data_IF_199255586028
#
_entry.id   IF_199255586028
#
_cell.length_a   1.000
_cell.length_b   1.000
_cell.length_c   1.000
_cell.angle_alpha   90.00
_cell.angle_beta   90.00
_cell.angle_gamma   90.00
#
_symmetry.space_group_name_H-M   'P 1'
#
loop_
_entity.id
_entity.type
_entity.pdbx_description
1 polymer ?
#
# COMPACT_ATOMS: atom_id res chain seq x y z
N UNK A 1 -43.47 17.00 -15.51
CA UNK A 1 -43.23 15.63 -14.75
C UNK A 1 -43.31 16.23 -13.09
N UNK A 2 -44.24 16.03 -12.51
CA UNK A 2 -44.49 16.34 -10.94
C UNK A 2 -43.48 15.37 -10.41
N UNK A 3 -42.81 15.99 -9.34
CA UNK A 3 -41.95 15.66 -8.56
C UNK A 3 -42.88 15.15 -7.54
N UNK A 4 -42.81 14.13 -6.64
CA UNK A 4 -43.37 13.30 -5.90
C UNK A 4 -43.44 14.69 -4.39
N UNK A 5 -44.02 15.26 -3.63
CA UNK A 5 -44.32 15.81 -3.06
C UNK A 5 -43.57 15.06 -1.80
N UNK A 6 -42.57 15.51 -0.97
CA UNK A 6 -41.58 15.03 0.08
C UNK A 6 -41.66 15.37 1.08
N UNK A 7 -42.23 14.78 2.47
CA UNK A 7 -42.18 15.14 3.55
C UNK A 7 -40.89 15.65 4.06
N UNK A 8 -40.11 15.30 4.02
CA UNK A 8 -38.46 15.87 4.57
C UNK A 8 -37.15 15.78 3.93
N UNK A 9 -36.58 17.25 4.07
CA UNK A 9 -35.10 16.68 3.22
C UNK A 9 -33.94 17.53 4.26
N UNK A 10 -32.91 16.74 3.80
CA UNK A 10 -31.72 17.15 4.67
C UNK A 10 -30.44 17.39 3.68
N UNK A 11 -29.85 18.38 4.27
CA UNK A 11 -28.94 18.90 3.68
C UNK A 11 -27.48 17.87 3.84
N UNK A 12 -26.95 17.10 2.84
CA UNK A 12 -26.03 16.14 3.23
C UNK A 12 -24.39 16.33 3.26
N UNK A 13 -24.32 17.86 1.94
CA UNK A 13 -23.40 18.61 2.03
C UNK A 13 -23.69 19.75 1.62
N UNK A 14 -22.63 21.09 1.72
CA UNK A 14 -23.10 21.56 0.57
C UNK A 14 -23.16 21.72 -0.84
N UNK A 15 -23.54 21.25 -1.81
CA UNK A 15 -23.59 20.61 -2.77
C UNK A 15 -25.00 19.45 -2.93
N UNK A 16 -24.76 18.86 -1.87
CA UNK A 16 -25.89 17.42 -2.23
C UNK A 16 -27.54 17.62 -0.95
N UNK A 17 -28.32 17.57 -1.78
CA UNK A 17 -29.32 17.72 -0.80
C UNK A 17 -30.02 16.43 -0.59
N UNK A 18 -30.77 15.64 0.10
CA UNK A 18 -31.76 14.59 0.30
C UNK A 18 -32.96 14.16 0.70
N UNK A 19 -33.95 14.55 -0.66
CA UNK A 19 -35.63 15.03 0.03
C UNK A 19 -35.80 13.13 0.41
N UNK A 20 -37.08 12.93 0.80
CA UNK A 20 -37.47 11.57 1.28
C UNK A 20 -39.23 11.72 1.88
N UNK A 21 -39.49 10.60 1.14
CA UNK A 21 -41.27 10.32 2.19
C UNK A 21 -40.16 8.62 1.97
N UNK A 22 -41.07 8.19 3.22
CA UNK A 22 -41.34 6.80 4.00
C UNK A 22 -42.44 6.65 4.40
N UNK A 23 -42.91 5.53 4.14
CA UNK A 23 -44.26 4.50 4.51
C UNK A 23 -44.05 3.35 5.27
N UNK A 24 -44.82 2.47 5.59
CA UNK A 24 -44.19 0.88 6.30
C UNK A 24 -43.53 -0.07 5.21
N UNK A 25 -43.24 0.47 3.93
CA UNK A 25 -42.96 -0.45 3.30
C UNK A 25 -41.94 0.12 2.23
N UNK A 26 -42.26 1.24 1.85
CA UNK A 26 -41.14 1.76 0.53
C UNK A 26 -40.22 3.01 1.23
N UNK A 27 -39.16 3.38 0.74
CA UNK A 27 -38.85 4.90 1.07
C UNK A 27 -38.72 5.11 -0.71
N UNK A 28 -39.04 6.74 -0.80
CA UNK A 28 -39.24 7.41 -2.36
C UNK A 28 -37.92 7.95 -1.43
N UNK A 29 -37.01 8.54 -2.41
CA UNK A 29 -35.72 9.36 -1.90
C UNK A 29 -35.60 10.14 -3.37
N UNK A 30 -35.13 11.43 -3.41
CA UNK A 30 -34.83 12.32 -3.96
C UNK A 30 -33.41 13.05 -3.84
N UNK A 31 -32.05 12.94 -4.49
CA UNK A 31 -30.75 13.45 -4.42
C UNK A 31 -30.82 14.57 -5.34
N UNK A 32 -30.88 15.73 -4.71
CA UNK A 32 -30.48 17.18 -5.72
C UNK A 32 -29.15 17.58 -5.63
N UNK A 33 -28.29 17.17 -6.42
CA UNK A 33 -26.69 17.93 -6.77
C UNK A 33 -26.45 19.04 -7.62
N UNK A 34 -25.75 19.88 -6.64
CA UNK A 34 -25.73 21.12 -7.68
C UNK A 34 -24.77 21.21 -8.72
N UNK A 35 -24.18 20.17 -9.32
CA UNK A 35 -23.04 20.30 -10.75
C UNK A 35 -24.06 18.81 -11.30
N UNK A 36 -23.36 18.40 -12.48
CA UNK A 36 -23.37 17.63 -13.34
C UNK A 36 -22.32 16.44 -13.02
N UNK A 37 -22.82 15.13 -12.86
CA UNK A 37 -22.10 14.75 -12.65
C UNK A 37 -23.02 12.97 -11.93
N UNK A 38 -22.38 11.94 -11.91
CA UNK A 38 -23.11 10.77 -11.25
C UNK A 38 -23.06 11.31 -9.73
N UNK A 39 -24.38 10.86 -9.10
CA UNK A 39 -25.01 10.54 -7.51
C UNK A 39 -25.29 9.92 -7.17
N UNK A 40 -24.61 9.21 -5.76
CA UNK A 40 -25.17 7.84 -5.17
C UNK A 40 -26.03 7.99 -3.59
N UNK A 41 -26.39 7.09 -2.97
CA UNK A 41 -27.08 7.07 -2.26
C UNK A 41 -27.40 5.83 -1.48
N UNK A 42 -26.84 4.80 -0.53
CA UNK A 42 -26.89 3.60 -0.15
C UNK A 42 -26.94 3.81 1.48
N UNK A 43 -27.49 2.11 1.93
CA UNK A 43 -27.19 1.97 3.37
C UNK A 43 -26.48 1.30 3.88
N UNK A 44 -25.87 1.49 5.07
CA UNK A 44 -24.43 0.76 5.81
C UNK A 44 -25.35 0.33 6.87
N UNK A 45 -24.78 -0.91 6.87
CA UNK A 45 -25.23 -1.26 8.74
C UNK A 45 -23.83 -1.52 8.67
N UNK A 46 -22.15 -0.92 8.24
CA UNK A 46 -20.81 -0.54 9.10
C UNK A 46 -20.50 0.49 9.31
N UNK A 47 -21.42 1.41 10.06
CA UNK A 47 -21.25 2.10 10.67
C UNK A 47 -20.40 3.30 9.48
N UNK A 48 -21.52 3.70 8.39
CA UNK A 48 -21.12 4.95 7.14
C UNK A 48 -20.07 4.39 6.87
N UNK A 49 -18.85 3.11 6.35
CA UNK A 49 -18.20 3.57 5.69
C UNK A 49 -18.88 2.82 4.22
N UNK A 50 -17.93 3.03 2.99
CA UNK A 50 -18.10 2.69 1.69
C UNK A 50 -18.07 0.78 1.78
N UNK A 51 -17.24 0.17 2.02
CA UNK A 51 -17.78 -1.28 1.71
C UNK A 51 -18.60 -2.05 2.81
N UNK A 52 -18.87 -3.05 2.14
CA UNK A 52 -20.22 -3.03 2.90
C UNK A 52 -21.28 -2.92 2.90
N UNK A 53 -21.62 -1.39 1.81
CA UNK A 53 -22.89 -0.67 1.77
C UNK A 53 -23.52 -1.36 0.70
N UNK A 54 -24.74 -1.33 0.22
CA UNK A 54 -25.57 -1.31 -0.93
C UNK A 54 -25.96 0.06 -1.24
N UNK A 55 -25.93 0.47 -2.62
CA UNK A 55 -26.41 1.87 -3.04
C UNK A 55 -27.16 1.79 -3.87
N UNK A 56 -27.56 2.79 -4.43
CA UNK A 56 -28.88 2.85 -5.14
C UNK A 56 -27.83 4.31 -5.99
N UNK A 57 -27.35 4.22 -7.33
CA UNK A 57 -26.46 4.73 -8.25
C UNK A 57 -26.85 5.26 -9.24
N UNK A 58 -26.86 6.43 -10.10
CA UNK A 58 -27.58 7.09 -11.04
C UNK A 58 -26.35 7.53 -11.93
N UNK A 59 -26.26 7.19 -13.52
CA UNK A 59 -24.96 7.46 -13.91
C UNK A 59 -25.73 8.10 -15.06
N UNK A 60 -25.42 9.11 -15.75
CA UNK A 60 -25.85 10.17 -16.49
C UNK A 60 -25.64 9.83 -17.79
N UNK A 61 -24.48 9.37 -17.77
CA UNK A 61 -24.09 8.80 -19.22
C UNK A 61 -24.38 7.39 -19.76
N UNK A 62 -25.03 7.00 -18.49
CA UNK A 62 -25.62 5.55 -19.20
C UNK A 62 -27.61 5.54 -19.25
N UNK A 63 -27.55 6.50 -18.23
CA UNK A 63 -29.13 6.97 -18.71
C UNK A 63 -29.82 5.67 -17.23
N UNK A 64 -29.30 5.06 -16.39
CA UNK A 64 -29.51 4.50 -15.27
C UNK A 64 -29.47 4.89 -13.65
N UNK A 65 -30.42 4.31 -13.27
CA UNK A 65 -30.59 3.92 -11.44
C UNK A 65 -30.87 2.57 -11.73
N UNK A 66 -29.94 2.33 -10.65
CA UNK A 66 -29.34 0.86 -9.99
C UNK A 66 -28.82 0.79 -9.10
N UNK A 67 -29.33 -0.71 -8.16
CA UNK A 67 -28.93 -0.87 -7.03
C UNK A 67 -27.31 -1.83 -7.52
N UNK A 68 -26.32 -1.38 -6.46
CA UNK A 68 -24.68 -1.88 -6.36
C UNK A 68 -24.73 -2.26 -5.27
N UNK A 69 -23.64 -3.96 -5.07
CA UNK A 69 -23.04 -3.46 -3.81
C UNK A 69 -21.48 -3.14 -3.78
N UNK A 70 -20.97 -2.48 -2.62
CA UNK A 70 -20.09 -2.20 -2.65
C UNK A 70 -18.94 -2.73 -2.04
N UNK A 71 -18.11 -4.16 -2.93
CA UNK A 71 -17.37 -4.97 -2.10
C UNK A 71 -16.00 -4.37 -1.99
N UNK A 72 -15.16 -3.65 -3.10
CA UNK A 72 -14.05 -2.36 -2.63
C UNK A 72 -14.29 -1.69 -3.37
N UNK A 73 -12.83 -0.75 -2.60
CA UNK A 73 -13.12 0.92 -3.08
C UNK A 73 -12.77 0.73 -4.80
N UNK A 74 -12.00 0.03 -5.44
CA UNK A 74 -11.91 0.30 -6.59
C UNK A 74 -13.05 0.15 -7.20
N UNK A 75 -13.01 0.56 -8.55
CA UNK A 75 -14.21 0.37 -9.56
C UNK A 75 -14.85 -0.99 -10.14
N UNK A 76 -13.76 -1.95 -9.50
CA UNK A 76 -14.02 -3.58 -9.66
C UNK A 76 -14.89 -3.65 -8.35
N UNK A 77 -14.97 -3.69 -7.18
CA UNK A 77 -15.74 -3.59 -6.49
C UNK A 77 -17.04 -2.88 -6.18
N UNK A 78 -17.46 -1.72 -7.44
CA UNK A 78 -19.04 -1.55 -7.44
C UNK A 78 -19.72 -2.33 -8.56
N UNK A 79 -20.44 -3.31 -7.92
CA UNK A 79 -20.69 -4.62 -8.12
C UNK A 79 -22.23 -4.47 -8.43
N UNK A 80 -22.58 -4.07 -9.87
CA UNK A 80 -24.13 -4.09 -10.38
C UNK A 80 -24.96 -5.29 -9.57
N UNK A 81 -26.13 -5.00 -8.66
CA UNK A 81 -27.04 -6.15 -7.95
C UNK A 81 -27.64 -6.47 -8.60
N UNK A 82 -28.04 -8.24 -9.31
CA UNK A 82 -28.07 -9.38 -9.84
C UNK A 82 -29.63 -8.97 -10.23
N UNK A 83 -30.46 -9.01 -11.31
CA UNK A 83 -31.40 -8.54 -12.00
C UNK A 83 -32.54 -8.98 -11.09
N UNK A 84 -32.19 -10.03 -10.57
CA UNK A 84 -33.53 -10.35 -9.40
C UNK A 84 -33.96 -9.54 -7.72
N UNK A 85 -32.40 -8.73 -7.47
CA UNK A 85 -32.85 -7.82 -6.63
C UNK A 85 -32.73 -6.07 -7.40
N UNK A 86 -32.80 -6.11 -8.98
CA UNK A 86 -32.99 -5.07 -9.45
C UNK A 86 -34.40 -4.16 -9.03
N UNK A 87 -35.12 -4.41 -8.39
CA UNK A 87 -36.62 -4.29 -7.73
C UNK A 87 -36.82 -2.46 -7.58
N UNK A 88 -35.83 -1.61 -8.11
CA UNK A 88 -36.09 -0.41 -7.65
C UNK A 88 -37.34 0.54 -8.53
N UNK A 89 -38.21 1.02 -8.33
CA UNK A 89 -39.34 1.70 -9.18
C UNK A 89 -39.18 3.05 -8.85
N UNK A 90 -40.30 3.80 -10.05
CA UNK A 90 -40.11 4.95 -9.93
C UNK A 90 -39.12 5.80 -10.30
N UNK A 91 -38.27 5.34 -10.86
CA UNK A 91 -36.55 5.65 -11.28
C UNK A 91 -36.43 6.83 -12.31
N UNK A 92 -36.30 8.30 -11.50
CA UNK A 92 -35.74 9.43 -12.46
C UNK A 92 -34.00 9.69 -12.31
N UNK A 93 -33.62 9.99 -13.30
CA UNK A 93 -32.15 10.99 -13.58
C UNK A 93 -32.47 11.73 -14.38
N UNK A 94 -32.37 13.13 -14.15
CA UNK A 94 -32.22 14.44 -15.33
C UNK A 94 -30.89 15.19 -14.55
N UNK A 95 -30.09 15.63 -15.72
CA UNK A 95 -29.55 16.91 -15.29
C UNK A 95 -30.25 17.85 -16.25
N UNK A 96 -29.77 19.09 -15.30
CA UNK A 96 -30.20 20.51 -16.40
C UNK A 96 -30.17 21.28 -15.25
N UNK A 97 -29.59 22.63 -16.04
CA UNK A 97 -29.20 23.80 -15.60
C UNK A 97 -28.08 24.29 -14.58
N UNK A 98 -27.38 22.61 -14.72
CA UNK A 98 -26.10 22.32 -14.00
C UNK A 98 -26.35 21.71 -13.29
N UNK A 99 -27.48 21.01 -12.66
CA UNK A 99 -28.33 20.41 -11.47
C UNK A 99 -28.61 18.76 -11.87
N UNK A 100 -27.77 17.88 -10.89
CA UNK A 100 -28.05 16.71 -11.11
C UNK A 100 -29.38 16.38 -10.06
N UNK A 101 -30.21 15.72 -10.70
CA UNK A 101 -31.49 14.96 -9.96
C UNK A 101 -31.85 13.38 -10.42
N UNK A 102 -31.26 12.55 -8.81
CA UNK A 102 -31.85 11.67 -9.10
C UNK A 102 -33.00 11.23 -8.26
N UNK A 103 -34.11 10.11 -8.75
CA UNK A 103 -35.23 9.94 -7.95
C UNK A 103 -35.74 8.18 -7.60
N UNK A 104 -35.99 7.80 -6.80
CA UNK A 104 -36.31 6.51 -6.61
C UNK A 104 -37.36 5.68 -5.51
N UNK A 105 -38.40 4.66 -6.01
CA UNK A 105 -38.48 4.47 -4.81
C UNK A 105 -37.69 2.58 -4.40
N UNK A 106 -37.82 2.51 -3.13
CA UNK A 106 -36.92 1.30 -2.90
C UNK A 106 -37.96 0.82 -1.54
N UNK A 107 -38.13 -0.68 -1.78
CA UNK A 107 -38.14 -1.24 -0.84
C UNK A 107 -37.69 -1.28 0.76
N UNK A 108 -38.48 -1.06 2.11
CA UNK A 108 -37.60 -1.06 3.39
C UNK A 108 -36.63 -2.50 3.67
N UNK A 109 -37.62 -3.85 3.37
CA UNK A 109 -36.55 -5.30 3.25
C UNK A 109 -37.27 -5.97 2.57
N UNK A 110 -35.76 -6.26 2.01
CA UNK A 110 -35.44 -7.02 0.82
C UNK A 110 -34.67 -8.31 1.04
N UNK A 111 -34.85 -9.40 0.55
CA UNK A 111 -34.09 -10.59 0.72
C UNK A 111 -32.87 -10.55 0.29
N UNK A 112 -31.81 -10.69 1.15
CA UNK A 112 -30.52 -10.22 0.89
C UNK A 112 -30.05 -8.83 0.88
N UNK A 113 -30.49 -8.06 1.21
CA UNK A 113 -30.03 -6.86 1.81
C UNK A 113 -30.27 -6.08 2.47
N UNK A 114 -29.39 -5.14 3.00
CA UNK A 114 -29.73 -4.37 4.25
C UNK A 114 -30.96 -3.50 3.93
N UNK A 115 -31.72 -4.14 5.42
CA UNK A 115 -33.05 -3.22 5.43
C UNK A 115 -33.22 -2.06 5.73
N UNK A 116 -34.03 -1.46 5.64
CA UNK A 116 -34.34 0.43 6.44
C UNK A 116 -35.42 0.31 7.40
N UNK A 117 -34.73 0.57 8.28
CA UNK A 117 -35.95 1.21 9.46
C UNK A 117 -36.76 2.16 8.76
N UNK A 118 -37.97 1.67 8.30
CA UNK A 118 -38.70 3.59 7.56
C UNK A 118 -39.43 4.12 8.68
N UNK A 119 -39.52 3.89 9.95
CA UNK A 119 -39.70 4.90 11.27
C UNK A 119 -38.99 4.94 12.04
N UNK A 120 -37.69 4.84 12.14
CA UNK A 120 -36.27 4.60 12.92
C UNK A 120 -34.97 5.13 12.54
N UNK A 121 -33.88 5.17 13.04
CA UNK A 121 -32.18 5.30 12.71
C UNK A 121 -31.68 4.46 11.34
N UNK A 122 -31.51 5.19 10.42
CA UNK A 122 -31.12 4.37 9.33
C UNK A 122 -29.27 4.81 9.04
N UNK A 123 -28.03 4.67 9.52
CA UNK A 123 -26.36 4.55 8.44
C UNK A 123 -26.98 5.38 7.15
N UNK A 124 -26.87 5.98 6.39
CA UNK A 124 -26.33 6.22 5.06
C UNK A 124 -25.59 6.75 4.82
N UNK A 125 -24.76 6.06 3.27
CA UNK A 125 -23.43 6.77 2.77
C UNK A 125 -24.09 7.59 1.44
N UNK A 126 -23.78 8.75 1.14
CA UNK A 126 -23.73 9.36 -0.17
C UNK A 126 -22.17 9.46 -0.94
N UNK A 127 -22.27 9.60 -2.19
CA UNK A 127 -21.56 10.09 -2.64
C UNK A 127 -22.15 10.91 -4.18
N UNK A 128 -20.81 11.82 -4.89
CA UNK A 128 -21.13 12.05 -6.20
C UNK A 128 -19.59 12.47 -6.74
N UNK A 129 -19.22 12.22 -8.13
CA UNK A 129 -18.68 12.44 -8.57
C UNK A 129 -18.29 13.83 -9.48
N UNK A 130 -16.48 13.44 -9.84
CA UNK A 130 -16.79 15.07 -10.42
C UNK A 130 -16.98 15.14 -12.38
N UNK A 131 -17.85 14.37 -12.63
CA UNK A 131 -18.55 13.92 -13.84
C UNK A 131 -19.70 12.58 -13.99
N UNK A 132 -19.82 12.30 -14.98
CA UNK A 132 -21.33 11.37 -15.44
C UNK A 132 -20.65 10.11 -16.02
N UNK A 133 -19.64 9.54 -15.95
CA UNK A 133 -19.58 8.49 -15.12
C UNK A 133 -18.70 7.98 -14.24
N UNK A 134 -19.30 7.01 -13.92
CA UNK A 134 -18.32 6.10 -12.35
C UNK A 134 -16.25 6.27 -12.20
N UNK A 135 -16.62 7.10 -11.26
CA UNK A 135 -14.99 7.01 -11.03
C UNK A 135 -14.78 7.68 -9.27
N UNK A 136 -13.63 8.06 -8.76
CA UNK A 136 -13.33 8.40 -7.58
C UNK A 136 -14.52 9.64 -7.54
N UNK A 137 -15.44 9.58 -6.10
CA UNK A 137 -15.98 10.43 -5.64
C UNK A 137 -15.32 11.80 -5.40
N UNK A 138 -16.00 12.66 -5.77
CA UNK A 138 -15.19 14.57 -5.78
C UNK A 138 -15.99 14.69 -4.22
N UNK A 139 -17.69 14.21 -3.72
CA UNK A 139 -17.70 14.55 -2.51
C UNK A 139 -18.51 13.02 -1.90
N UNK A 140 -18.09 13.00 -0.67
CA UNK A 140 -18.41 11.78 0.01
C UNK A 140 -19.66 11.78 1.35
N UNK A 141 -19.93 11.35 1.89
CA UNK A 141 -20.37 11.55 3.63
C UNK A 141 -20.96 10.44 3.48
N UNK A 142 -21.38 10.15 5.43
CA UNK A 142 -22.34 9.29 5.93
C UNK A 142 -23.02 10.08 6.66
N UNK A 143 -24.05 9.40 7.37
CA UNK A 143 -25.27 10.61 8.26
C UNK A 143 -26.25 9.02 8.85
N UNK A 144 -26.48 9.33 10.12
CA UNK A 144 -27.58 8.77 10.36
C UNK A 144 -28.83 9.41 11.09
N UNK A 145 -30.12 9.33 10.19
CA UNK A 145 -31.32 10.10 9.96
C UNK A 145 -32.08 8.76 10.47
N UNK A 146 -32.89 9.61 11.39
CA UNK A 146 -34.61 9.22 11.38
C UNK A 146 -34.98 9.74 10.79
N UNK A 147 -35.87 8.57 9.70
CA UNK A 147 -36.97 8.94 8.72
C UNK A 147 -38.01 9.35 9.12
N UNK A 148 -38.72 8.99 10.47
CA UNK A 148 -39.43 9.95 10.82
C UNK A 148 -39.67 11.02 11.22
N UNK A 149 -38.39 11.63 12.25
CA UNK A 149 -38.39 12.58 12.67
C UNK A 149 -37.30 13.73 12.37
N UNK A 150 -37.08 13.16 11.28
CA UNK A 150 -35.52 13.95 10.28
C UNK A 150 -34.45 14.60 11.35
N UNK A 151 -34.33 13.63 12.45
CA UNK A 151 -33.16 14.44 13.50
C UNK A 151 -32.21 13.65 12.38
N UNK A 152 -31.12 14.08 11.97
CA UNK A 152 -29.46 13.65 11.93
C UNK A 152 -28.72 13.78 12.57
N UNK A 153 -27.65 12.55 12.84
CA UNK A 153 -26.39 13.32 13.11
C UNK A 153 -25.75 12.73 12.19
N UNK A 154 -24.13 13.97 11.64
CA UNK A 154 -22.91 13.42 10.95
C UNK A 154 -22.30 11.99 11.37
N UNK A 155 -21.96 11.07 10.17
CA UNK A 155 -21.08 10.48 10.62
C UNK A 155 -19.37 10.72 10.12
N UNK A 156 -18.62 10.98 11.53
CA UNK A 156 -17.20 11.08 11.40
C UNK A 156 -16.70 10.25 10.56
N UNK A 157 -16.75 10.04 9.31
CA UNK A 157 -15.53 9.32 8.66
C UNK A 157 -14.42 9.78 8.84
N UNK A 158 -13.21 8.72 9.34
CA UNK A 158 -12.08 9.01 10.32
C UNK A 158 -11.30 8.65 8.73
N UNK A 159 -10.57 10.30 8.55
CA UNK A 159 -9.59 10.13 7.26
C UNK A 159 -8.35 8.91 7.74
N UNK A 160 -7.52 8.48 6.66
CA UNK A 160 -5.91 8.80 6.86
C UNK A 160 -5.47 9.45 7.54
N UNK A 161 -5.07 9.51 8.43
CA UNK A 161 -3.67 10.70 8.50
C UNK A 161 -2.66 10.74 7.96
N UNK A 162 -2.48 11.76 6.94
CA UNK A 162 -1.05 12.28 6.73
C UNK A 162 0.22 12.03 6.99
N UNK A 163 0.35 12.52 8.53
CA UNK A 163 1.39 11.80 9.26
C UNK A 163 1.94 10.47 9.28
N UNK A 164 0.77 9.78 9.10
CA UNK A 164 0.88 8.26 9.40
C UNK A 164 1.18 8.04 8.09
N UNK A 165 0.70 8.38 7.21
CA UNK A 165 1.47 7.80 5.64
C UNK A 165 2.54 8.41 5.46
N UNK A 166 2.80 9.27 6.14
CA UNK A 166 4.40 10.25 5.51
C UNK A 166 5.53 9.15 6.89
N UNK A 167 4.88 8.75 8.21
CA UNK A 167 6.18 8.24 8.57
C UNK A 167 5.98 6.68 8.26
N UNK A 168 4.82 5.83 7.64
CA UNK A 168 4.74 4.74 6.77
C UNK A 168 6.15 4.93 5.53
N UNK A 169 5.46 5.68 5.16
CA UNK A 169 6.54 5.63 3.95
C UNK A 169 8.10 5.99 3.93
N UNK A 170 8.45 6.94 5.14
CA UNK A 170 9.42 7.66 5.93
C UNK A 170 10.35 6.42 6.58
N UNK A 171 9.59 5.17 7.28
CA UNK A 171 10.39 4.18 7.97
C UNK A 171 10.56 2.95 6.68
N UNK A 172 10.19 3.23 5.35
CA UNK A 172 9.88 2.44 4.52
C UNK A 172 11.33 2.64 3.41
N UNK A 173 11.38 4.05 3.13
CA UNK A 173 12.79 4.62 2.81
C UNK A 173 13.70 4.47 3.76
N UNK A 174 14.10 4.45 5.02
CA UNK A 174 14.71 4.00 6.11
C UNK A 174 15.48 2.77 5.80
N UNK A 175 14.36 1.64 5.86
CA UNK A 175 14.78 0.21 6.06
C UNK A 175 15.47 -0.07 4.29
N UNK A 176 14.62 -0.33 3.06
CA UNK A 176 14.84 -0.45 2.20
C UNK A 176 16.19 0.02 1.05
N UNK A 177 16.05 1.94 1.58
CA UNK A 177 16.90 2.66 0.82
C UNK A 177 18.30 2.59 1.25
N UNK A 178 17.94 3.18 2.67
CA UNK A 178 19.40 2.84 3.58
C UNK A 178 20.07 2.14 3.92
N UNK A 179 19.26 1.50 4.71
CA UNK A 179 19.83 0.57 6.08
C UNK A 179 19.99 -0.95 5.56
N UNK A 180 19.32 -1.09 4.18
CA UNK A 180 19.32 -2.62 3.92
C UNK A 180 20.96 -2.99 3.17
N UNK A 181 20.63 -1.76 1.98
CA UNK A 181 22.17 -1.42 1.08
C UNK A 181 23.71 -1.06 2.24
N UNK A 182 23.12 -0.17 3.49
CA UNK A 182 24.19 0.16 3.71
C UNK A 182 25.09 -1.24 4.81
N UNK A 183 24.06 -2.15 4.98
CA UNK A 183 23.97 -3.31 5.73
C UNK A 183 25.25 -4.66 4.67
N UNK A 184 24.81 -4.35 3.23
CA UNK A 184 25.20 -5.45 1.75
C UNK A 184 26.61 -4.65 2.00
N UNK A 185 26.60 -3.33 1.76
CA UNK A 185 27.87 -2.33 2.13
C UNK A 185 29.04 -3.15 3.18
N UNK A 186 28.60 -3.30 4.72
CA UNK A 186 29.57 -4.19 5.29
C UNK A 186 29.67 -5.38 4.90
N UNK A 187 29.07 -6.24 4.20
CA UNK A 187 28.90 -7.16 3.88
C UNK A 187 30.47 -7.63 2.43
N UNK A 188 30.44 -6.41 1.28
CA UNK A 188 31.12 -5.75 0.06
C UNK A 188 32.45 -6.02 1.00
N UNK A 189 32.74 -4.47 2.20
CA UNK A 189 34.30 -4.15 2.98
C UNK A 189 34.33 -5.01 3.78
N UNK A 190 34.18 -6.31 3.86
CA UNK A 190 34.26 -7.22 4.76
C UNK A 190 36.01 -7.16 5.16
N UNK A 191 36.66 -6.90 4.44
CA UNK A 191 38.00 -6.80 3.78
C UNK A 191 38.51 -6.19 4.99
N UNK A 192 37.97 -4.46 4.97
CA UNK A 192 38.30 -3.59 5.72
C UNK A 192 37.87 -3.38 7.30
N UNK A 193 36.79 -4.21 7.33
CA UNK A 193 35.76 -4.24 8.37
C UNK A 193 36.44 -5.35 9.51
N UNK A 194 37.20 -6.15 8.96
CA UNK A 194 37.75 -7.20 9.56
C UNK A 194 36.61 -8.37 10.21
N UNK A 195 36.95 -8.62 11.51
CA UNK A 195 35.40 -9.75 11.75
C UNK A 195 34.27 -8.83 12.63
N UNK A 196 34.69 -7.59 12.37
CA UNK A 196 33.51 -6.68 12.69
C UNK A 196 32.35 -6.45 11.66
N UNK A 197 32.70 -7.10 10.13
CA UNK A 197 31.99 -7.21 9.16
C UNK A 197 30.56 -7.29 8.94
N UNK A 198 30.43 -8.90 9.91
CA UNK A 198 29.26 -9.68 9.94
C UNK A 198 28.40 -8.79 11.18
N UNK A 199 29.03 -8.61 12.33
CA UNK A 199 28.25 -7.65 13.15
C UNK A 199 27.32 -6.20 12.60
N UNK A 200 27.94 -5.33 11.82
CA UNK A 200 27.66 -4.45 11.25
C UNK A 200 26.50 -5.40 10.28
N UNK A 201 26.76 -6.09 9.58
CA UNK A 201 25.83 -6.61 8.53
C UNK A 201 24.37 -6.63 9.59
N UNK A 202 24.58 -7.66 10.04
CA UNK A 202 23.15 -8.20 11.13
C UNK A 202 22.66 -6.78 11.62
N UNK A 203 23.81 -5.68 12.27
CA UNK A 203 22.63 -5.14 13.30
C UNK A 203 22.01 -4.09 12.32
N UNK A 204 22.33 -3.91 11.33
CA UNK A 204 21.70 -2.83 10.11
C UNK A 204 21.03 -3.84 9.51
N UNK A 205 20.67 -4.86 8.93
CA UNK A 205 19.80 -5.35 8.24
C UNK A 205 18.47 -5.54 9.74
N UNK A 206 18.97 -5.91 10.68
CA UNK A 206 17.32 -6.23 12.21
C UNK A 206 16.96 -4.51 12.78
N UNK A 207 17.76 -3.33 12.32
CA UNK A 207 17.08 -2.52 12.80
C UNK A 207 16.15 -1.85 11.16
N UNK A 208 16.95 -2.41 9.89
CA UNK A 208 16.05 -2.32 8.94
C UNK A 208 14.67 -3.07 8.81
N UNK A 209 15.01 -4.14 9.36
CA UNK A 209 13.42 -5.01 9.51
C UNK A 209 12.39 -4.73 10.16
N UNK A 210 13.24 -3.92 11.56
CA UNK A 210 12.45 -3.42 12.59
C UNK A 210 11.45 -2.30 12.08
N UNK A 211 12.30 -1.41 11.19
CA UNK A 211 11.81 0.10 10.84
C UNK A 211 10.47 -0.51 9.84
N UNK A 212 10.70 -1.50 9.15
CA UNK A 212 10.09 -2.03 7.92
C UNK A 212 8.73 -2.65 8.65
N UNK A 213 8.47 -3.25 10.24
CA UNK A 213 7.92 -4.12 10.72
C UNK A 213 6.94 -2.87 11.17
N UNK A 214 7.69 -1.78 11.63
CA UNK A 214 6.87 -1.00 12.55
C UNK A 214 6.16 0.01 11.69
N UNK A 215 6.84 0.11 9.74
CA UNK A 215 6.09 0.82 9.49
C UNK A 215 4.65 0.28 8.22
N UNK A 216 4.52 -1.08 8.95
CA UNK A 216 3.68 -1.83 8.30
C UNK A 216 2.75 -2.31 9.21
N UNK A 217 2.70 -2.09 10.55
CA UNK A 217 2.16 -1.95 11.68
C UNK A 217 1.06 -0.61 11.78
N UNK A 218 2.03 0.25 11.50
CA UNK A 218 1.51 1.48 11.44
C UNK A 218 0.29 1.72 10.35
N UNK A 219 0.32 1.39 9.24
CA UNK A 219 -0.33 1.52 8.33
C UNK A 219 -1.31 0.59 8.43
N UNK A 220 -1.35 -0.88 9.15
CA UNK A 220 -2.81 -0.83 9.47
C UNK A 220 -3.35 -0.94 10.78
N UNK A 221 -2.83 -0.48 12.04
CA UNK A 221 -3.59 0.30 12.28
C UNK A 221 -4.40 1.49 12.12
N UNK A 222 -3.97 2.30 10.89
CA UNK A 222 -4.55 3.46 10.50
C UNK A 222 -5.85 3.05 9.77
N UNK A 223 -5.60 2.11 8.75
CA UNK A 223 -6.07 1.32 7.96
C UNK A 223 -7.02 1.27 8.99
N UNK A 224 -7.44 0.25 9.78
CA UNK A 224 -8.21 -0.28 10.87
C UNK A 224 -9.07 1.24 11.26
N UNK A 225 -8.48 1.74 11.84
CA UNK A 225 -9.18 2.98 12.17
C UNK A 225 -9.68 3.85 11.43
N UNK A 226 -9.61 4.04 10.33
CA UNK A 226 -10.26 4.86 9.15
C UNK A 226 -11.46 4.36 8.42
N UNK A 227 -11.18 2.77 8.09
CA UNK A 227 -11.39 2.24 6.76
C UNK A 227 -11.84 0.79 6.68
N UNK A 228 -11.38 0.29 8.19
CA UNK A 228 -12.11 -1.03 8.63
C UNK A 228 -10.82 -2.02 8.36
N UNK A 229 -11.14 -3.21 8.88
CA UNK A 229 -10.31 -4.30 8.87
C UNK A 229 -9.69 -4.42 7.43
N UNK A 230 -10.30 -4.42 6.34
CA UNK A 230 -9.35 -4.76 5.05
C UNK A 230 -8.22 -4.13 4.69
N UNK A 231 -7.19 -4.84 5.02
CA UNK A 231 -5.61 -3.99 4.45
C UNK A 231 -4.73 -4.35 3.78
N UNK A 232 -5.61 -5.31 3.07
CA UNK A 232 -4.65 -5.51 1.63
C UNK A 232 -5.59 -5.90 0.47
N UNK A 233 -6.19 -4.89 0.13
CA UNK A 233 -7.40 -4.47 -1.15
C UNK A 233 -7.06 -4.17 -2.18
N UNK A 234 -5.50 -3.39 -2.02
CA UNK A 234 -4.94 -2.47 -2.96
C UNK A 234 -3.37 -3.23 -3.66
N UNK A 235 -3.26 -3.43 -5.05
CA UNK A 235 -2.13 -4.32 -5.43
C UNK A 235 -0.55 -3.46 -4.25
N UNK A 236 -0.51 -2.30 -3.83
CA UNK A 236 0.31 -1.75 -3.23
C UNK A 236 0.61 -2.77 -1.80
N UNK A 237 -0.58 -2.65 -1.07
CA UNK A 237 -0.45 -3.19 0.30
C UNK A 237 0.09 -4.62 -0.12
N UNK A 238 -0.80 -5.68 -0.86
CA UNK A 238 0.18 -6.57 -1.38
C UNK A 238 1.12 -7.19 -1.39
N UNK A 239 1.76 -6.50 -2.59
CA UNK A 239 3.01 -6.37 -2.68
C UNK A 239 3.83 -6.10 -1.92
N UNK A 240 3.24 -5.09 -1.02
CA UNK A 240 4.49 -4.61 -0.36
C UNK A 240 4.23 -5.38 1.52
N UNK A 241 3.24 -6.12 1.78
CA UNK A 241 3.37 -7.21 2.33
C UNK A 241 4.23 -8.27 2.07
N UNK A 242 4.08 -8.77 0.93
CA UNK A 242 5.02 -10.14 0.34
C UNK A 242 6.03 -9.51 0.86
N UNK A 243 6.99 -8.41 0.01
CA UNK A 243 8.60 -7.76 0.05
C UNK A 243 8.96 -7.54 1.55
N UNK A 244 8.00 -7.38 2.64
CA UNK A 244 7.78 -6.92 3.83
C UNK A 244 8.11 -8.79 4.80
N UNK A 245 7.53 -9.60 4.11
CA UNK A 245 7.78 -10.72 4.86
C UNK A 245 8.95 -11.30 4.48
N UNK A 246 9.34 -11.13 3.07
CA UNK A 246 10.34 -11.68 2.87
C UNK A 246 11.88 -10.82 3.48
N UNK A 247 11.66 -9.75 3.65
CA UNK A 247 12.79 -9.18 4.45
C UNK A 247 12.83 -9.38 5.75
N UNK A 248 11.80 -10.25 6.41
CA UNK A 248 11.83 -10.50 7.61
C UNK A 248 12.25 -11.94 7.28
N UNK A 249 11.92 -13.27 6.39
CA UNK A 249 12.34 -14.24 6.45
C UNK A 249 14.28 -14.33 5.87
N UNK A 250 14.37 -13.40 5.35
CA UNK A 250 15.88 -13.08 5.15
C UNK A 250 16.83 -13.22 6.56
N UNK A 251 16.29 -12.29 7.48
CA UNK A 251 17.16 -12.01 8.80
C UNK A 251 16.66 -13.40 9.87
N UNK A 252 15.56 -14.21 9.48
CA UNK A 252 15.45 -15.67 10.19
C UNK A 252 16.10 -16.10 9.50
N UNK A 253 16.24 -16.31 7.73
CA UNK A 253 17.28 -17.91 7.33
C UNK A 253 18.33 -17.75 7.32
N UNK A 254 18.83 -16.42 7.82
CA UNK A 254 20.19 -16.20 8.37
C UNK A 254 21.01 -16.62 9.91
N UNK A 255 19.91 -16.91 11.03
CA UNK A 255 20.23 -17.70 12.08
C UNK A 255 20.33 -19.63 11.91
N UNK A 256 19.75 -19.87 10.48
CA UNK A 256 20.40 -21.22 10.55
C UNK A 256 21.37 -21.66 9.11
N UNK A 257 22.15 -20.02 9.25
CA UNK A 257 23.42 -20.49 8.46
C UNK A 257 24.24 -21.48 8.49
N UNK A 258 24.88 -22.67 8.03
CA UNK A 258 25.16 -23.94 8.08
C UNK A 258 26.89 -23.12 8.68
N UNK A 259 27.34 -24.41 9.59
CA UNK A 259 28.56 -24.10 10.20
C UNK A 259 29.90 -23.91 9.08
N UNK A 260 30.84 -23.51 9.27
CA UNK A 260 32.29 -23.82 8.84
C UNK A 260 32.90 -25.20 8.67
N UNK A 261 33.55 -25.75 7.69
CA UNK A 261 33.85 -27.21 7.83
C UNK A 261 34.50 -27.34 9.21
N UNK A 262 34.74 -28.08 10.43
CA UNK A 262 35.72 -27.94 10.78
C UNK A 262 37.09 -28.34 10.65
N UNK A 263 37.60 -28.86 9.45
CA UNK A 263 38.94 -28.68 8.94
C UNK A 263 39.08 -27.83 8.62
N UNK A 264 38.29 -26.55 8.14
CA UNK A 264 38.59 -25.05 7.68
C UNK A 264 39.25 -24.36 8.93
N UNK A 265 38.99 -24.74 10.34
CA UNK A 265 39.25 -24.30 11.75
C UNK A 265 40.81 -24.27 11.96
N UNK A 266 41.31 -25.00 11.56
CA UNK A 266 42.44 -26.05 11.70
C UNK A 266 43.32 -24.92 11.35
N UNK A 267 43.09 -24.89 9.75
CA UNK A 267 44.75 -24.47 9.21
C UNK A 267 44.77 -22.64 8.93
N UNK A 268 44.26 -22.32 10.36
CA UNK A 268 44.61 -20.75 10.50
C UNK A 268 46.08 -20.59 10.58
N UNK A 269 46.89 -20.95 11.36
CA UNK A 269 48.29 -21.59 10.92
C UNK A 269 48.86 -21.97 9.85
N UNK A 270 49.39 -20.95 8.67
CA UNK A 270 50.29 -21.30 7.72
C UNK A 270 50.38 -20.87 6.60
N UNK A 271 48.85 -21.88 5.58
CA UNK A 271 49.30 -21.41 4.14
C UNK A 271 48.43 -20.26 3.80
N UNK A 272 48.95 -19.34 2.97
CA UNK A 272 48.09 -18.34 2.11
C UNK A 272 47.10 -18.70 0.76
N UNK A 273 46.43 -19.92 0.78
CA UNK A 273 45.85 -19.72 0.08
C UNK A 273 44.03 -20.05 -0.04
N UNK A 274 43.62 -19.14 0.31
CA UNK A 274 42.32 -18.77 0.36
C UNK A 274 41.18 -19.04 -0.49
N UNK A 275 41.81 -19.69 -1.83
CA UNK A 275 41.20 -19.98 -2.94
C UNK A 275 40.69 -21.43 -3.01
N UNK A 276 40.96 -22.19 -2.40
CA UNK A 276 40.91 -23.46 -2.49
C UNK A 276 39.80 -24.31 -1.22
N UNK A 277 39.41 -23.67 -0.50
CA UNK A 277 38.57 -23.90 0.82
C UNK A 277 37.32 -25.26 0.25
N UNK A 278 37.17 -25.85 0.41
CA UNK A 278 35.60 -26.82 0.02
C UNK A 278 34.49 -26.65 0.87
N UNK A 279 33.88 -25.59 0.56
CA UNK A 279 32.56 -25.31 1.51
C UNK A 279 31.84 -26.12 1.25
N UNK A 280 31.10 -26.88 2.29
CA UNK A 280 30.17 -27.94 2.06
C UNK A 280 29.43 -27.20 1.20
N UNK A 281 28.57 -28.30 0.38
CA UNK A 281 27.07 -27.92 -0.64
C UNK A 281 26.08 -26.94 0.01
N UNK A 282 25.70 -27.45 1.06
CA UNK A 282 24.62 -26.56 1.92
C UNK A 282 25.12 -25.06 2.16
N UNK A 283 26.01 -24.99 2.53
CA UNK A 283 26.56 -23.71 2.80
C UNK A 283 27.16 -23.09 1.61
N UNK A 284 27.15 -23.44 0.09
CA UNK A 284 27.34 -22.67 -1.35
C UNK A 284 25.56 -22.72 -1.46
N UNK A 285 24.64 -23.48 -1.30
CA UNK A 285 23.21 -22.92 -1.36
C UNK A 285 22.84 -22.14 -0.97
N UNK A 286 23.13 -21.98 0.35
CA UNK A 286 22.88 -21.09 1.64
C UNK A 286 22.87 -19.79 1.02
N UNK A 287 24.48 -19.83 0.82
CA UNK A 287 25.11 -18.44 0.61
C UNK A 287 24.64 -17.96 -0.73
N UNK A 288 24.03 -18.18 -1.64
CA UNK A 288 23.99 -18.04 -3.39
C UNK A 288 21.98 -17.69 -2.89
N UNK A 289 21.18 -18.59 -2.14
CA UNK A 289 20.23 -18.65 -2.03
C UNK A 289 19.96 -16.91 -1.05
N UNK A 290 20.97 -16.99 -0.13
CA UNK A 290 20.40 -15.92 0.45
C UNK A 290 21.09 -14.17 0.03
N UNK A 291 22.08 -14.41 -0.94
CA UNK A 291 22.50 -13.39 -1.43
C UNK A 291 21.49 -13.02 -2.63
N UNK A 292 21.23 -14.14 -3.45
CA UNK A 292 20.11 -13.68 -4.25
C UNK A 292 18.66 -12.95 -3.94
N UNK A 293 18.16 -13.31 -3.08
CA UNK A 293 16.99 -13.04 -2.46
C UNK A 293 17.11 -11.83 -1.70
N UNK A 294 18.37 -11.27 -1.44
CA UNK A 294 18.74 -10.19 -0.47
C UNK A 294 19.07 -9.12 -1.44
N UNK A 295 19.54 -9.23 -2.57
CA UNK A 295 19.52 -8.50 -3.85
C UNK A 295 18.33 -8.07 -4.79
N UNK A 296 17.59 -8.81 -4.15
CA UNK A 296 16.09 -8.95 -5.30
C UNK A 296 14.91 -8.12 -4.16
N UNK A 297 15.30 -8.20 -3.06
CA UNK A 297 14.71 -7.79 -1.77
C UNK A 297 14.67 -5.67 -2.12
N UNK A 298 15.75 -5.57 -2.28
CA UNK A 298 16.39 -4.01 -2.34
C UNK A 298 15.39 -3.23 -3.10
N UNK A 299 15.77 -3.80 -4.41
CA UNK A 299 14.81 -3.36 -5.64
C UNK A 299 13.52 -3.26 -5.26
N UNK A 300 12.98 -4.57 -5.34
CA UNK A 300 11.45 -4.70 -4.52
C UNK A 300 11.06 -3.83 -3.84
N UNK A 301 11.87 -3.30 -2.59
CA UNK A 301 11.27 -2.55 -2.00
C UNK A 301 11.11 -1.24 -2.23
N UNK A 302 12.30 -0.44 -3.18
CA UNK A 302 12.04 0.69 -3.68
C UNK A 302 10.82 0.97 -4.58
N UNK A 303 10.50 -0.27 -4.87
CA UNK A 303 9.74 -0.58 -6.14
C UNK A 303 8.28 -0.38 -4.89
N UNK A 304 8.42 -0.89 -3.55
CA UNK A 304 7.06 -1.01 -3.13
C UNK A 304 6.98 0.60 -2.49
N UNK A 305 7.96 1.22 -2.04
CA UNK A 305 7.97 2.75 -1.57
C UNK A 305 7.27 3.53 -2.77
N UNK A 306 8.01 3.60 -4.60
CA UNK A 306 7.63 3.94 -5.80
C UNK A 306 5.43 4.00 -5.57
N UNK A 307 5.22 2.59 -5.40
CA UNK A 307 3.93 2.27 -5.56
C UNK A 307 2.86 2.89 -4.24
N UNK A 308 3.42 2.84 -3.52
CA UNK A 308 2.66 3.69 -2.37
C UNK A 308 2.62 5.29 -2.21
N UNK A 309 3.80 5.71 -2.66
CA UNK A 309 3.94 7.33 -3.11
C UNK A 309 3.11 8.02 -3.78
N UNK A 310 2.72 6.82 -5.19
CA UNK A 310 1.52 7.23 -5.85
C UNK A 310 0.59 7.42 -5.46
N UNK A 311 0.39 5.61 -4.74
CA UNK A 311 -1.18 5.86 -4.20
C UNK A 311 -1.49 6.30 -3.15
N UNK A 312 -0.46 7.24 -2.39
CA UNK A 312 -0.74 8.24 -1.05
C UNK A 312 -0.91 9.59 -2.02
N UNK A 313 -0.12 9.64 -3.23
CA UNK A 313 -0.75 11.03 -4.26
C UNK A 313 -1.92 11.14 -4.59
N UNK A 314 -2.27 9.65 -5.50
CA UNK A 314 -3.51 9.52 -6.06
C UNK A 314 -5.11 9.56 -5.24
N UNK A 315 -4.74 9.08 -4.07
CA UNK A 315 -6.11 9.61 -2.99
C UNK A 315 -5.79 10.78 -2.13
N UNK A 316 -4.65 11.60 -2.55
CA UNK A 316 -4.72 12.85 -1.68
C UNK A 316 -4.10 13.32 -0.57
N UNK A 317 -3.75 11.88 0.02
CA UNK A 317 -3.06 11.89 1.39
C UNK A 317 -1.59 12.79 1.38
N UNK A 318 -0.70 12.43 -0.20
CA UNK A 318 -0.02 13.18 0.13
C UNK A 318 0.67 14.12 -0.94
N UNK A 319 1.05 15.27 -1.09
CA UNK A 319 1.20 16.35 -2.13
C UNK A 319 2.10 15.37 -2.72
N UNK A 320 1.96 15.48 -4.37
CA UNK A 320 3.08 15.49 -5.72
C UNK A 320 4.14 16.02 -5.41
N UNK A 321 4.83 16.72 -4.67
CA UNK A 321 5.95 17.14 -4.21
C UNK A 321 6.68 16.04 -3.35
N UNK A 322 5.62 15.99 -2.23
CA UNK A 322 6.39 15.08 -0.80
C UNK A 322 6.51 13.54 -1.81
N UNK A 323 5.47 13.29 -2.64
CA UNK A 323 5.52 11.82 -3.40
C UNK A 323 7.04 11.90 -4.19
N UNK A 324 7.07 12.76 -5.12
CA UNK A 324 8.97 12.66 -5.82
C UNK A 324 9.80 12.97 -4.17
N UNK A 325 9.80 13.71 -3.27
CA UNK A 325 10.81 13.70 -2.75
C UNK A 325 10.73 12.56 -2.21
N UNK A 326 9.81 11.32 -1.60
CA UNK A 326 10.36 10.44 -1.22
C UNK A 326 10.90 9.23 -2.16
N UNK A 327 10.17 9.35 -3.25
CA UNK A 327 11.08 8.49 -4.56
C UNK A 327 12.29 8.94 -5.02
N UNK A 328 12.95 10.12 -4.88
CA UNK A 328 14.50 10.32 -4.94
C UNK A 328 15.06 9.81 -3.73
N UNK A 329 14.37 10.08 -2.27
CA UNK A 329 15.00 9.69 -1.04
C UNK A 329 15.13 8.07 -1.71
N UNK A 330 14.60 7.04 -1.95
CA UNK A 330 14.35 6.11 -2.16
C UNK A 330 15.40 5.54 -3.22
N UNK A 331 15.54 5.96 -4.37
CA UNK A 331 16.41 5.80 -5.66
C UNK A 331 17.67 6.13 -5.54
N UNK A 332 18.04 7.37 -4.95
CA UNK A 332 19.12 8.13 -4.99
C UNK A 332 20.36 7.32 -4.11
N UNK A 333 19.81 7.02 -2.86
CA UNK A 333 20.97 6.14 -2.06
C UNK A 333 21.18 5.41 -2.77
N UNK A 334 20.74 4.12 -2.78
CA UNK A 334 20.65 2.72 -3.85
C UNK A 334 21.59 3.05 -4.84
N UNK A 335 21.18 4.07 -5.86
CA UNK A 335 21.92 3.95 -6.78
C UNK A 335 23.77 4.37 -6.31
N UNK A 336 23.67 5.53 -5.77
CA UNK A 336 25.54 5.97 -5.13
C UNK A 336 25.89 4.53 -4.23
N UNK A 337 25.03 3.61 -3.64
CA UNK A 337 25.73 2.40 -3.18
C UNK A 337 26.22 1.36 -4.23
N UNK A 338 25.38 1.39 -5.16
CA UNK A 338 25.17 0.19 -6.20
C UNK A 338 26.74 0.92 -7.57
N UNK A 339 26.80 2.47 -7.33
CA UNK A 339 28.22 2.81 -7.78
C UNK A 339 29.47 2.88 -7.01
N UNK A 340 29.73 2.76 -5.53
CA UNK A 340 30.50 2.74 -4.76
C UNK A 340 30.82 1.09 -4.55
N UNK A 341 29.90 0.12 -4.68
CA UNK A 341 30.40 -1.12 -5.05
C UNK A 341 30.51 -1.69 -6.74
N UNK A 342 30.00 -1.06 -7.76
CA UNK A 342 31.04 -1.02 -8.94
C UNK A 342 32.79 -0.70 -8.72
N UNK A 343 33.01 0.45 -8.69
CA UNK A 343 34.14 1.34 -8.43
C UNK A 343 34.95 0.00 -7.40
N UNK A 344 34.48 -0.44 -6.39
CA UNK A 344 34.97 -1.03 -5.40
C UNK A 344 35.80 -2.16 -6.44
N UNK A 345 34.71 -2.88 -7.06
CA UNK A 345 34.89 -4.16 -8.23
C UNK A 345 36.14 -3.93 -8.62
N UNK A 346 35.67 -2.63 -9.49
CA UNK A 346 36.91 -2.41 -10.75
C UNK A 346 38.12 -2.48 -10.18
N UNK A 347 38.73 -1.60 -8.81
CA UNK A 347 39.68 -1.00 -8.48
C UNK A 347 40.30 -2.96 -7.96
N UNK A 348 39.01 -3.41 -7.02
CA UNK A 348 39.77 -4.87 -6.66
C UNK A 348 40.60 -5.55 -7.56
N UNK A 349 39.66 -5.76 -8.87
CA UNK A 349 40.44 -6.14 -9.94
C UNK A 349 41.27 -5.96 -10.68
N UNK A 350 41.32 -4.73 -11.17
CA UNK A 350 42.79 -3.97 -11.33
C UNK A 350 44.10 -4.07 -10.43
N UNK A 351 43.60 -4.02 -9.36
CA UNK A 351 44.74 -4.68 -8.55
C UNK A 351 45.40 -5.77 -8.29
N UNK A 352 44.61 -6.37 -8.15
CA UNK A 352 44.46 -8.51 -8.59
C UNK A 352 45.42 -8.51 -9.76
N UNK A 353 45.00 -8.06 -11.10
CA UNK A 353 45.71 -8.10 -12.44
C UNK A 353 46.81 -7.55 -12.52
N UNK A 354 47.16 -6.90 -11.56
CA UNK A 354 48.60 -6.01 -11.78
C UNK A 354 49.75 -6.37 -11.00
N UNK A 355 48.53 -7.24 -9.46
CA UNK A 355 49.69 -8.18 -8.39
C UNK A 355 50.20 -9.76 -9.28
N UNK A 356 49.01 -10.11 -10.55
CA UNK A 356 49.24 -11.57 -11.02
C UNK A 356 51.06 -11.01 -12.17
N UNK A 357 50.53 -10.21 -12.82
CA UNK A 357 51.42 -10.06 -13.74
C UNK A 357 52.78 -9.98 -13.06
N UNK A 358 52.93 -8.82 -12.02
CA UNK A 358 54.11 -9.17 -11.09
C UNK A 358 54.93 -10.01 -10.68
N UNK A 359 53.80 -11.30 -10.60
CA UNK A 359 54.40 -12.37 -10.41
C UNK A 359 55.06 -13.12 -11.37
N UNK A 360 53.96 -12.92 -12.72
CA UNK A 360 54.56 -13.63 -13.72
C UNK A 360 55.82 -13.26 -14.65
N UNK A 361 56.24 -11.99 -14.33
CA UNK A 361 57.10 -11.46 -14.67
C UNK A 361 58.47 -11.38 -13.40
N UNK A 362 58.04 -11.99 -12.86
CA UNK A 362 58.83 -12.05 -10.91
C UNK A 362 59.40 -13.56 -11.43
N UNK A 363 59.90 -13.82 -12.66
CA UNK A 363 61.02 -15.17 -12.69
C UNK A 363 62.23 -14.30 -12.83
N UNK A 364 62.53 -14.02 -12.34
CA UNK A 364 64.35 -13.69 -11.33
C UNK A 364 64.54 -12.71 -10.25
N UNK A 365 64.66 -12.68 -8.98
CA UNK A 365 64.81 -12.20 -8.05
C UNK A 365 64.33 -13.10 -6.10
N UNK A 366 64.85 -13.64 -6.04
CA UNK A 366 65.15 -13.84 -4.51
C UNK A 366 65.58 -13.05 -3.71
N UNK A 367 65.08 -12.59 -2.53
CA UNK A 367 65.20 -12.42 -1.24
C UNK A 367 64.19 -10.99 -1.82
N UNK A 368 63.88 -10.07 -0.76
CA UNK A 368 63.04 -9.41 0.20
C UNK A 368 61.70 -9.82 1.44
N UNK A 369 62.39 -10.18 2.38
CA UNK A 369 61.67 -10.49 3.32
C UNK A 369 60.72 -9.25 3.12
N UNK A 370 59.23 -8.99 3.16
CA UNK A 370 58.72 -8.21 3.96
C UNK A 370 58.63 -8.40 5.05
N UNK A 371 58.36 -7.53 5.91
CA UNK A 371 58.25 -6.88 7.28
C UNK A 371 56.55 -6.83 7.14
N UNK A 372 55.85 -6.71 7.58
CA UNK A 372 54.56 -6.30 7.96
C UNK A 372 54.49 -4.78 8.49
N UNK A 373 53.73 -3.84 7.93
CA UNK A 373 53.51 -2.84 9.08
C UNK A 373 52.34 -3.13 9.93
#
# INVERSE_FOLDING_TARGET
>A
SDLVDFDFQLSLDSDLDMYWTADNTTLTALLRYQGTAWVALGVSDSGGLMVGSEVVLGLPNDGTVLKYDLTERSASGVEEAPTVRQTLNGTVLVQSGGVTTMQFSKLLEESGEIAIDGRGENTFVYAYGSGNSLAVHEGRGAVVVDLLTCVSTSVDLQSIREGAVLLHGGLMVLGFSWLMPAGVMAAVFKFFLGNSWIRWHATLQVIAVVCVVAGLILMVLEVDRADGPEHLDNSHARFGAYVAAGAVLQVLVAQCRPARNPRDLESYEGDADWTCREQSLARRIFQWFHKLLGFSLIPAGVLAVRLGATLAEDNGYMSNARARTMWYLSVGPVAVFLVIILLYRVVAFCYCRRAREQRHDGTMGSGLEMRKP
#
